data_IF_250495774780
#
_entry.id   IF_250495774780
#
_cell.length_a   1.000
_cell.length_b   1.000
_cell.length_c   1.000
_cell.angle_alpha   90.00
_cell.angle_beta   90.00
_cell.angle_gamma   90.00
#
_symmetry.space_group_name_H-M   'P 1'
#
loop_
_entity.id
_entity.type
_entity.pdbx_description
1 polymer ?
#
# COMPACT_ATOMS: atom_id res chain seq x y z
N UNK A 1 -77.33 27.02 121.70
CA UNK A 1 -76.16 25.50 121.11
C UNK A 1 -76.66 24.54 120.30
N UNK A 2 -77.76 23.58 120.63
CA UNK A 2 -77.70 22.75 119.64
C UNK A 2 -78.69 23.27 118.06
N UNK A 3 -79.21 24.47 117.90
CA UNK A 3 -79.72 24.68 116.69
C UNK A 3 -78.35 25.51 115.82
N UNK A 4 -77.53 26.07 116.71
CA UNK A 4 -76.45 26.72 116.10
C UNK A 4 -75.37 25.64 115.75
N UNK A 5 -75.07 24.33 116.57
CA UNK A 5 -74.61 23.52 116.14
C UNK A 5 -75.40 22.62 114.46
N UNK A 6 -76.18 22.43 115.01
CA UNK A 6 -77.08 21.79 113.72
C UNK A 6 -76.89 22.80 112.38
N UNK A 7 -76.89 24.17 112.42
CA UNK A 7 -76.87 24.98 111.50
C UNK A 7 -75.20 24.70 110.65
N UNK A 8 -74.43 24.41 111.66
CA UNK A 8 -73.00 24.69 111.40
C UNK A 8 -72.34 23.50 110.81
N UNK A 9 -73.23 22.53 110.71
CA UNK A 9 -73.39 20.85 110.61
C UNK A 9 -73.88 21.19 109.09
N UNK A 10 -75.00 21.82 108.61
CA UNK A 10 -75.38 21.48 107.06
C UNK A 10 -74.75 22.75 106.34
N UNK A 11 -74.19 23.76 106.79
CA UNK A 11 -73.09 24.64 106.11
C UNK A 11 -71.86 23.85 106.12
N UNK A 12 -71.28 23.26 106.51
CA UNK A 12 -70.07 22.44 106.37
C UNK A 12 -70.57 21.22 105.53
N UNK A 13 -71.61 20.34 105.40
CA UNK A 13 -72.15 19.34 104.23
C UNK A 13 -72.46 20.34 103.07
N UNK A 14 -72.73 21.34 102.86
CA UNK A 14 -72.99 21.91 101.57
C UNK A 14 -71.74 22.28 101.12
N UNK A 15 -71.08 22.85 101.79
CA UNK A 15 -69.21 23.39 101.62
C UNK A 15 -68.93 22.05 101.06
N UNK A 16 -68.98 21.07 101.49
CA UNK A 16 -68.35 19.73 101.24
C UNK A 16 -69.07 19.40 99.61
N UNK A 17 -70.52 19.52 99.77
CA UNK A 17 -70.39 18.82 98.05
C UNK A 17 -70.24 19.67 97.09
N UNK A 18 -70.25 21.33 97.46
CA UNK A 18 -69.74 22.01 96.12
C UNK A 18 -68.61 21.97 96.16
N UNK A 19 -67.38 21.70 97.23
CA UNK A 19 -66.29 21.09 96.74
C UNK A 19 -66.20 20.27 95.68
N UNK A 20 -67.07 18.96 96.10
CA UNK A 20 -66.86 17.59 95.45
C UNK A 20 -67.17 18.34 94.08
N UNK A 21 -68.58 18.58 93.77
CA UNK A 21 -68.65 19.19 92.18
C UNK A 21 -67.57 19.98 91.56
N UNK A 22 -67.80 21.25 92.49
CA UNK A 22 -66.08 21.51 91.78
C UNK A 22 -65.05 20.82 91.38
N UNK A 23 -64.51 20.33 92.02
CA UNK A 23 -63.12 19.44 91.88
C UNK A 23 -63.53 18.00 90.88
N UNK A 24 -65.14 17.48 90.41
CA UNK A 24 -65.13 16.47 89.93
C UNK A 24 -65.26 17.46 88.33
N UNK A 25 -66.07 18.81 87.68
CA UNK A 25 -66.08 19.68 87.07
C UNK A 25 -64.72 19.26 86.34
N UNK A 26 -63.49 19.91 87.41
CA UNK A 26 -62.18 20.31 86.98
C UNK A 26 -61.77 18.70 86.84
N UNK A 27 -61.97 17.80 87.51
CA UNK A 27 -61.30 16.17 86.80
C UNK A 27 -62.16 16.06 85.22
N UNK A 28 -63.16 16.43 85.02
CA UNK A 28 -63.54 16.06 84.27
C UNK A 28 -63.78 17.10 82.98
N UNK A 29 -62.99 18.57 83.39
CA UNK A 29 -62.15 19.12 82.13
C UNK A 29 -60.63 18.53 81.63
N UNK A 30 -60.18 18.36 82.72
CA UNK A 30 -58.99 17.64 82.57
C UNK A 30 -59.16 15.99 81.72
N UNK A 31 -60.07 15.48 81.87
CA UNK A 31 -60.43 14.30 81.02
C UNK A 31 -60.62 14.56 79.30
N UNK A 32 -61.23 15.94 79.55
CA UNK A 32 -61.38 15.84 78.07
C UNK A 32 -60.43 16.50 77.31
N UNK A 33 -59.15 17.98 78.27
CA UNK A 33 -58.25 17.74 77.59
C UNK A 33 -56.96 16.96 77.40
N UNK A 34 -56.90 15.69 78.11
CA UNK A 34 -56.16 14.75 77.77
C UNK A 34 -56.75 13.84 76.49
N UNK A 35 -57.97 13.84 76.55
CA UNK A 35 -58.68 12.90 75.22
C UNK A 35 -58.41 14.09 74.08
N UNK A 36 -58.69 14.97 73.78
CA UNK A 36 -58.12 15.80 73.01
C UNK A 36 -56.62 15.83 72.30
N UNK A 37 -55.63 16.03 73.41
CA UNK A 37 -54.11 15.62 73.04
C UNK A 37 -53.77 14.22 72.67
N UNK A 38 -54.53 12.90 73.31
CA UNK A 38 -54.69 11.48 72.93
C UNK A 38 -54.91 11.61 71.38
N UNK A 39 -55.78 12.17 71.45
CA UNK A 39 -56.11 12.43 69.62
C UNK A 39 -55.44 13.27 68.72
N UNK A 40 -55.47 14.41 68.73
CA UNK A 40 -53.87 15.28 68.57
C UNK A 40 -52.60 14.54 68.46
N UNK A 41 -52.16 13.61 69.10
CA UNK A 41 -50.92 12.94 69.04
C UNK A 41 -51.21 11.70 68.00
N UNK A 42 -52.13 11.12 67.88
CA UNK A 42 -52.46 10.19 67.49
C UNK A 42 -52.42 10.57 66.22
N UNK A 43 -53.20 11.66 65.71
CA UNK A 43 -53.24 12.35 64.48
C UNK A 43 -51.99 12.56 63.77
N UNK A 44 -51.03 12.88 64.64
CA UNK A 44 -49.36 13.36 64.56
C UNK A 44 -48.82 12.17 63.80
N UNK A 45 -48.99 10.60 64.98
CA UNK A 45 -47.98 9.87 64.62
C UNK A 45 -48.31 8.99 63.01
N UNK A 46 -50.36 9.31 63.15
CA UNK A 46 -50.28 8.89 61.69
C UNK A 46 -49.94 9.72 60.50
N UNK A 47 -49.87 10.90 60.93
CA UNK A 47 -49.19 12.08 59.56
C UNK A 47 -47.77 11.47 59.29
N UNK A 48 -46.97 11.27 60.58
CA UNK A 48 -45.34 10.65 60.42
C UNK A 48 -45.14 9.30 60.06
N UNK A 49 -46.38 8.35 60.58
CA UNK A 49 -46.22 7.38 59.77
C UNK A 49 -46.12 6.89 58.25
N UNK A 50 -47.24 8.10 57.53
CA UNK A 50 -47.83 8.29 56.17
C UNK A 50 -46.12 8.71 55.91
N UNK A 51 -45.82 9.89 56.08
CA UNK A 51 -44.44 10.72 55.90
C UNK A 51 -43.49 9.45 55.66
N UNK A 52 -43.26 9.03 56.60
CA UNK A 52 -41.63 7.60 56.57
C UNK A 52 -42.06 6.79 55.72
N UNK A 53 -43.37 6.15 55.13
CA UNK A 53 -43.79 5.48 54.28
C UNK A 53 -43.28 5.91 52.88
N UNK A 54 -43.86 7.72 52.52
CA UNK A 54 -43.53 8.06 51.52
C UNK A 54 -42.18 8.33 51.26
N UNK A 55 -41.18 8.84 52.42
CA UNK A 55 -39.84 8.59 52.46
C UNK A 55 -39.26 7.38 51.88
N UNK A 56 -39.78 6.44 52.69
CA UNK A 56 -39.14 5.23 52.65
C UNK A 56 -39.67 4.68 50.73
N UNK A 57 -40.65 4.91 50.25
CA UNK A 57 -40.59 4.68 48.91
C UNK A 57 -39.69 5.46 47.98
N UNK A 58 -39.44 6.57 48.10
CA UNK A 58 -39.10 7.29 47.37
C UNK A 58 -37.33 7.61 47.67
N UNK A 59 -37.14 6.74 48.51
CA UNK A 59 -35.42 6.36 48.25
C UNK A 59 -35.44 5.47 47.92
N UNK A 60 -36.39 4.37 47.64
CA UNK A 60 -36.06 2.77 47.14
C UNK A 60 -36.43 3.11 45.81
N UNK A 61 -37.27 4.06 45.24
CA UNK A 61 -37.31 4.81 43.98
C UNK A 61 -36.53 5.53 43.31
N UNK A 62 -35.20 5.98 44.15
CA UNK A 62 -33.91 6.72 43.98
C UNK A 62 -33.20 5.94 43.80
N UNK A 63 -32.86 4.65 44.83
CA UNK A 63 -31.61 3.61 44.69
C UNK A 63 -32.18 2.80 43.30
N UNK A 64 -33.35 2.56 42.45
CA UNK A 64 -33.37 1.87 41.47
C UNK A 64 -32.98 2.77 40.29
N UNK A 65 -33.01 3.75 40.68
CA UNK A 65 -32.36 4.82 39.80
C UNK A 65 -31.40 4.60 39.50
N UNK A 66 -30.83 5.32 40.45
CA UNK A 66 -29.41 4.62 40.55
C UNK A 66 -28.83 3.47 40.42
N UNK A 67 -29.54 2.51 40.55
CA UNK A 67 -28.68 1.12 40.19
C UNK A 67 -28.86 1.05 38.24
N UNK A 68 -30.05 1.58 37.90
CA UNK A 68 -30.25 1.57 36.32
C UNK A 68 -29.04 2.42 35.52
N UNK A 69 -29.10 3.77 36.11
CA UNK A 69 -27.95 4.49 35.97
C UNK A 69 -26.55 4.20 35.81
N UNK A 70 -26.38 3.35 37.11
CA UNK A 70 -24.91 2.54 36.94
C UNK A 70 -24.80 1.63 35.92
N UNK A 71 -25.76 1.00 35.90
CA UNK A 71 -25.81 -0.29 34.62
C UNK A 71 -25.80 0.80 33.06
N UNK A 72 -26.54 1.40 33.00
CA UNK A 72 -26.31 1.99 31.60
C UNK A 72 -25.01 2.83 31.39
N UNK A 73 -24.73 3.10 32.53
CA UNK A 73 -22.83 3.17 32.27
C UNK A 73 -21.64 2.62 32.14
N UNK A 74 -21.98 1.67 32.75
CA UNK A 74 -21.71 0.39 32.78
C UNK A 74 -21.61 -0.65 31.25
N UNK A 75 -22.65 -0.56 30.92
CA UNK A 75 -22.85 -0.93 29.27
C UNK A 75 -22.61 -0.27 27.83
N UNK A 76 -22.42 1.38 28.31
CA UNK A 76 -21.89 2.30 27.66
C UNK A 76 -20.93 2.86 27.76
N UNK A 77 -19.96 2.20 28.79
CA UNK A 77 -18.36 1.74 28.84
C UNK A 77 -18.04 1.11 28.20
N UNK A 78 -18.70 -0.23 28.22
CA UNK A 78 -18.56 -1.32 27.09
C UNK A 78 -18.55 -0.91 26.22
N UNK A 79 -19.29 -0.63 25.38
CA UNK A 79 -20.03 -0.34 24.14
C UNK A 79 -18.73 0.66 23.67
N UNK A 80 -18.26 2.01 24.19
CA UNK A 80 -17.47 2.75 24.07
C UNK A 80 -16.08 1.69 23.69
N UNK A 81 -15.48 1.02 25.12
CA UNK A 81 -14.41 0.19 24.87
C UNK A 81 -14.31 -0.43 23.30
N UNK A 82 -15.37 -1.31 22.82
CA UNK A 82 -15.54 -2.14 21.80
C UNK A 82 -15.95 -1.35 20.74
N UNK A 83 -15.97 -0.20 20.44
CA UNK A 83 -15.86 0.62 19.33
C UNK A 83 -14.28 1.52 19.43
N UNK A 84 -13.61 1.47 20.34
CA UNK A 84 -12.33 1.81 19.79
C UNK A 84 -11.68 1.09 19.79
N UNK A 85 -11.97 -0.41 20.04
CA UNK A 85 -11.41 -1.69 19.25
C UNK A 85 -11.35 -1.74 17.74
N UNK A 86 -12.75 -1.74 17.33
CA UNK A 86 -12.74 -1.60 16.12
C UNK A 86 -12.38 -1.02 15.48
N UNK A 87 -12.22 0.65 16.01
CA UNK A 87 -11.52 1.53 15.30
C UNK A 87 -9.98 1.69 15.08
N UNK A 88 -9.86 1.40 15.99
CA UNK A 88 -8.15 0.36 15.83
C UNK A 88 -7.79 -0.70 15.15
N UNK A 89 -8.37 -1.47 15.05
CA UNK A 89 -8.57 -2.33 14.08
C UNK A 89 -9.04 -1.98 12.47
N UNK A 90 -9.63 -1.14 12.52
CA UNK A 90 -9.87 -0.36 10.90
C UNK A 90 -8.63 0.58 10.77
N UNK A 91 -8.14 1.05 11.72
CA UNK A 91 -7.06 1.88 11.33
C UNK A 91 -5.74 0.97 11.27
N UNK A 92 -5.84 -0.74 11.50
CA UNK A 92 -4.47 -1.40 11.36
C UNK A 92 -4.72 -1.34 9.88
N UNK A 93 -5.88 -2.11 9.41
CA UNK A 93 -6.04 -2.84 8.19
C UNK A 93 -6.45 -1.56 7.12
N UNK A 94 -6.37 -0.42 7.40
CA UNK A 94 -6.18 0.52 6.20
C UNK A 94 -4.44 1.17 6.23
N UNK A 95 -3.67 1.24 7.45
CA UNK A 95 -2.88 1.36 7.40
C UNK A 95 -1.97 -0.26 6.59
N UNK A 96 -2.37 -1.26 6.57
CA UNK A 96 -1.78 -2.23 6.12
C UNK A 96 -2.45 -2.60 4.18
N UNK A 97 -3.63 -1.85 3.90
CA UNK A 97 -4.14 -1.60 2.39
C UNK A 97 -3.33 -0.88 1.98
N UNK A 98 -2.62 0.27 2.57
CA UNK A 98 -2.13 1.53 2.16
C UNK A 98 -0.23 0.89 1.62
N UNK A 99 -0.12 0.29 2.56
CA UNK A 99 1.12 -0.32 2.43
C UNK A 99 1.49 -1.28 1.13
N UNK A 100 0.12 -1.87 1.23
CA UNK A 100 0.07 -3.25 -0.14
C UNK A 100 -0.29 -1.92 -1.58
N UNK A 101 -0.99 -0.94 -1.25
CA UNK A 101 -1.26 -0.18 -2.44
C UNK A 101 0.47 0.44 -3.17
N UNK A 102 0.73 1.11 -1.99
CA UNK A 102 2.27 1.12 -1.88
C UNK A 102 3.07 0.00 -2.93
N UNK A 103 3.23 -0.79 -2.24
CA UNK A 103 4.35 -2.12 -2.91
C UNK A 103 3.78 -2.12 -4.38
N UNK A 104 2.53 -2.65 -4.65
CA UNK A 104 1.49 -2.43 -6.17
C UNK A 104 2.02 -1.52 -6.50
N UNK A 105 1.92 0.04 -6.12
CA UNK A 105 2.55 0.71 -7.21
C UNK A 105 3.89 0.77 -7.55
N UNK A 106 4.41 0.29 -6.87
CA UNK A 106 6.29 0.44 -6.95
C UNK A 106 6.32 -0.87 -8.25
N UNK A 107 5.61 -1.81 -7.97
CA UNK A 107 5.93 -3.45 -8.90
C UNK A 107 5.23 -2.78 -9.95
N UNK A 108 4.26 -1.66 -10.36
CA UNK A 108 3.10 -1.35 -11.64
C UNK A 108 5.21 -0.68 -12.43
N UNK A 109 5.97 0.16 -11.33
CA UNK A 109 6.48 1.07 -11.97
C UNK A 109 7.87 0.73 -12.51
N UNK A 110 7.74 -1.05 -12.04
CA UNK A 110 9.23 -1.43 -12.15
C UNK A 110 8.89 -2.07 -13.24
N UNK A 111 7.78 -2.81 -13.80
CA UNK A 111 7.14 -3.77 -14.94
C UNK A 111 6.52 -2.61 -16.03
N UNK A 112 6.69 -1.42 -15.98
CA UNK A 112 6.32 -0.36 -16.93
C UNK A 112 7.44 -0.18 -17.53
N UNK A 113 8.56 -0.16 -16.65
CA UNK A 113 10.06 0.34 -16.89
C UNK A 113 10.82 -0.79 -17.57
N UNK A 114 10.60 -2.44 -17.23
CA UNK A 114 10.70 -3.19 -18.12
C UNK A 114 10.19 -3.28 -19.33
N UNK A 115 9.11 -3.00 -19.19
CA UNK A 115 8.08 -3.10 -20.69
C UNK A 115 8.79 -2.08 -21.53
N UNK A 116 8.87 -1.41 -21.48
CA UNK A 116 9.99 0.11 -22.08
C UNK A 116 10.87 -0.25 -22.79
N UNK A 117 11.95 -0.89 -21.79
CA UNK A 117 13.21 -1.30 -22.28
C UNK A 117 13.16 -2.51 -22.95
N UNK A 118 12.21 -3.48 -22.76
CA UNK A 118 12.22 -4.69 -23.99
C UNK A 118 11.61 -3.62 -25.46
N UNK A 119 10.49 -2.76 -25.65
CA UNK A 119 10.04 -2.81 -26.50
C UNK A 119 11.18 -1.99 -27.57
N UNK A 120 12.24 -0.86 -26.44
CA UNK A 120 13.38 -0.38 -27.07
C UNK A 120 14.22 -1.55 -27.51
N UNK A 121 14.41 -2.71 -27.33
CA UNK A 121 15.38 -3.71 -27.41
C UNK A 121 15.12 -4.33 -28.51
N UNK A 122 13.67 -4.95 -29.31
CA UNK A 122 12.85 -5.22 -29.67
C UNK A 122 13.41 -4.11 -31.01
N UNK A 123 12.64 -3.09 -31.06
CA UNK A 123 12.97 -2.00 -31.87
C UNK A 123 14.16 -1.92 -32.69
N UNK A 124 15.36 -1.78 -31.58
CA UNK A 124 16.57 -2.39 -32.05
C UNK A 124 17.50 -3.45 -32.97
N UNK A 125 16.78 -4.56 -31.90
CA UNK A 125 17.25 -5.20 -32.91
C UNK A 125 16.22 -5.73 -34.58
N UNK A 126 14.95 -4.88 -34.42
CA UNK A 126 14.63 -5.27 -35.89
C UNK A 126 15.16 -4.34 -36.52
N UNK A 127 15.30 -2.99 -36.30
CA UNK A 127 16.39 -2.12 -37.03
C UNK A 127 18.03 -3.18 -37.67
N UNK A 128 18.20 -3.90 -36.46
CA UNK A 128 19.48 -4.23 -37.29
C UNK A 128 19.07 -5.70 -38.20
N UNK A 129 18.03 -6.34 -37.82
CA UNK A 129 17.89 -7.53 -38.68
C UNK A 129 17.25 -7.08 -40.04
N UNK A 130 16.96 -5.74 -40.34
CA UNK A 130 17.00 -5.18 -41.52
C UNK A 130 18.09 -4.93 -41.92
N UNK A 131 18.88 -4.32 -41.27
CA UNK A 131 20.07 -4.08 -42.14
C UNK A 131 21.26 -5.32 -42.70
N UNK A 132 21.16 -6.34 -41.40
CA UNK A 132 21.47 -7.66 -41.56
C UNK A 132 21.01 -7.89 -42.81
N UNK A 133 20.16 -8.13 -42.93
CA UNK A 133 18.94 -8.52 -44.70
C UNK A 133 19.28 -7.87 -45.85
N UNK A 134 19.44 -6.43 -45.59
CA UNK A 134 20.11 -5.39 -47.05
C UNK A 134 21.72 -6.11 -46.95
N UNK A 135 22.38 -6.32 -45.72
CA UNK A 135 24.02 -6.37 -46.27
C UNK A 135 24.18 -8.06 -46.78
N UNK A 136 23.36 -8.86 -46.67
CA UNK A 136 22.45 -10.75 -47.22
C UNK A 136 22.55 -10.43 -48.54
N UNK A 137 21.47 -9.12 -48.95
CA UNK A 137 21.28 -9.20 -50.24
C UNK A 137 22.21 -8.54 -51.09
N UNK A 138 22.66 -7.45 -50.24
CA UNK A 138 24.00 -7.17 -51.45
C UNK A 138 25.01 -7.77 -51.79
N UNK A 139 25.66 -8.77 -50.50
CA UNK A 139 26.46 -9.20 -50.87
C UNK A 139 26.05 -10.55 -51.77
N UNK A 140 24.52 -11.00 -51.78
CA UNK A 140 24.22 -12.36 -52.67
C UNK A 140 24.29 -11.48 -53.79
N UNK A 141 23.70 -10.34 -54.44
CA UNK A 141 24.38 -9.76 -55.52
C UNK A 141 25.74 -9.54 -56.16
N UNK A 142 26.85 -8.93 -54.96
CA UNK A 142 27.99 -9.38 -55.30
C UNK A 142 28.41 -10.57 -55.87
N UNK A 143 28.25 -11.71 -55.05
CA UNK A 143 28.25 -13.19 -55.35
C UNK A 143 27.68 -13.38 -56.74
N UNK A 144 26.54 -13.21 -56.91
CA UNK A 144 25.98 -13.20 -58.57
C UNK A 144 26.58 -12.70 -59.83
N UNK A 145 27.03 -11.50 -58.85
CA UNK A 145 27.76 -10.69 -60.48
C UNK A 145 28.94 -11.40 -60.61
N UNK A 146 29.87 -11.59 -59.40
CA UNK A 146 31.26 -12.56 -59.78
C UNK A 146 31.10 -13.94 -60.47
N UNK A 147 29.44 -14.61 -59.95
CA UNK A 147 29.44 -15.51 -61.16
C UNK A 147 28.78 -15.61 -62.62
N UNK A 148 28.61 -14.37 -63.35
CA UNK A 148 28.93 -13.80 -64.58
C UNK A 148 29.87 -13.28 -64.61
N UNK A 149 30.43 -12.85 -63.90
CA UNK A 149 31.97 -12.64 -64.47
C UNK A 149 32.60 -13.67 -64.91
N UNK A 150 32.64 -14.68 -63.99
CA UNK A 150 33.65 -16.39 -64.55
C UNK A 150 32.97 -16.75 -65.86
N UNK A 151 31.64 -16.47 -66.22
CA UNK A 151 30.87 -17.21 -67.66
C UNK A 151 31.47 -16.49 -68.16
N UNK A 152 31.41 -14.96 -68.24
CA UNK A 152 32.12 -13.95 -69.27
C UNK A 152 33.63 -14.37 -69.70
N UNK A 153 33.97 -14.26 -68.39
CA UNK A 153 35.76 -14.71 -68.73
C UNK A 153 36.20 -16.12 -68.94
N UNK A 154 35.47 -17.32 -68.85
CA UNK A 154 35.44 -18.92 -69.47
C UNK A 154 34.97 -18.38 -71.14
N UNK A 155 33.90 -17.67 -71.65
CA UNK A 155 33.51 -17.75 -72.81
C UNK A 155 34.52 -16.56 -73.71
N UNK A 156 35.13 -15.64 -72.89
CA UNK A 156 36.54 -15.25 -73.83
C UNK A 156 37.25 -15.91 -73.95
N UNK A 157 37.92 -16.44 -73.00
CA UNK A 157 38.50 -17.56 -72.92
C UNK A 157 38.40 -18.42 -74.28
N UNK A 158 37.32 -19.02 -74.23
CA UNK A 158 36.74 -19.99 -75.34
C UNK A 158 37.10 -18.90 -76.98
N UNK A 159 36.44 -17.82 -77.19
CA UNK A 159 36.74 -17.14 -77.96
C UNK A 159 38.03 -16.71 -78.54
N UNK A 160 38.90 -16.48 -77.20
CA UNK A 160 40.56 -16.25 -77.57
C UNK A 160 40.93 -17.87 -78.37
N UNK A 161 40.51 -18.50 -77.69
CA UNK A 161 41.06 -19.81 -77.99
C UNK A 161 40.29 -20.42 -79.55
N UNK A 162 39.28 -20.17 -80.00
CA UNK A 162 38.74 -20.11 -81.42
C UNK A 162 39.45 -19.15 -82.32
N UNK A 163 39.50 -17.47 -81.95
CA UNK A 163 40.24 -16.80 -82.69
C UNK A 163 42.02 -17.25 -82.73
N UNK A 164 42.83 -17.63 -81.68
CA UNK A 164 43.80 -18.12 -81.82
C UNK A 164 43.75 -19.49 -82.78
N UNK A 165 43.00 -20.11 -82.63
CA UNK A 165 42.74 -21.47 -83.95
C UNK A 165 42.25 -20.85 -85.48
N UNK A 166 41.78 -19.80 -85.45
CA UNK A 166 41.22 -19.27 -86.63
C UNK A 166 42.51 -18.67 -87.18
N UNK A 167 43.61 -17.69 -86.79
CA UNK A 167 44.69 -17.27 -87.12
C UNK A 167 45.81 -18.49 -87.04
N UNK A 168 45.64 -19.58 -86.87
CA UNK A 168 46.32 -20.96 -86.71
C UNK A 168 46.17 -21.26 -88.54
N UNK A 169 44.97 -21.39 -88.71
CA UNK A 169 44.88 -21.48 -89.86
C UNK A 169 45.24 -20.66 -91.27
N UNK A 170 45.80 -19.36 -90.96
CA UNK A 170 46.05 -18.33 -91.74
C UNK A 170 47.57 -18.23 -91.92
N UNK A 171 48.53 -18.41 -91.41
CA UNK A 171 50.06 -18.83 -91.17
C UNK A 171 51.09 -19.86 -92.07
N UNK A 172 51.06 -20.44 -92.98
CA UNK A 172 52.13 -20.98 -93.95
C UNK A 172 52.33 -19.66 -94.96
N UNK A 173 54.19 -19.59 -94.66
CA UNK A 173 55.14 -18.80 -95.17
C UNK A 173 55.65 -17.63 -94.80
N UNK A 174 56.03 -17.34 -93.85
CA UNK A 174 57.37 -16.93 -94.31
C UNK A 174 58.61 -16.83 -93.08
N UNK A 175 59.49 -17.22 -93.70
CA UNK A 175 61.06 -17.27 -92.69
C UNK A 175 61.39 -15.86 -92.43
N UNK A 176 62.11 -15.67 -91.24
CA UNK A 176 63.56 -15.55 -91.04
C UNK A 176 63.95 -15.23 -89.31
N UNK A 177 64.88 -15.84 -89.34
CA UNK A 177 65.42 -16.14 -87.55
C UNK A 177 66.73 -14.04 -88.12
N UNK A 178 66.58 -13.60 -87.13
CA UNK A 178 68.09 -13.54 -86.20
C UNK A 178 67.82 -13.71 -85.21
N UNK A 179 68.89 -14.20 -84.35
CA UNK A 179 69.42 -14.20 -83.35
C UNK A 179 69.86 -12.83 -82.59
N UNK A 180 69.32 -12.15 -81.59
CA UNK A 180 70.45 -11.78 -79.67
C UNK A 180 69.88 -12.00 -79.14
N UNK A 181 70.90 -12.40 -78.40
CA UNK A 181 70.39 -12.58 -76.69
C UNK A 181 69.74 -11.00 -75.98
N UNK A 182 69.12 -11.32 -74.77
CA UNK A 182 69.37 -10.36 -73.43
C UNK A 182 67.94 -10.78 -72.61
N UNK A 183 68.11 -11.46 -71.48
CA UNK A 183 67.37 -10.67 -70.31
C UNK A 183 65.57 -11.50 -70.53
N UNK A 184 65.59 -12.56 -70.34
CA UNK A 184 64.57 -12.71 -69.14
C UNK A 184 64.79 -12.10 -67.77
N UNK A 185 64.07 -10.76 -67.90
CA UNK A 185 62.88 -10.61 -66.43
C UNK A 185 61.44 -11.34 -66.26
N UNK A 186 62.03 -12.16 -65.46
CA UNK A 186 60.66 -13.03 -64.40
C UNK A 186 61.00 -11.92 -63.51
N UNK A 187 60.14 -11.10 -63.91
CA UNK A 187 59.21 -10.31 -62.63
C UNK A 187 58.82 -10.94 -61.88
N UNK A 188 59.35 -11.53 -60.89
CA UNK A 188 58.95 -12.59 -59.98
C UNK A 188 58.05 -11.65 -58.81
N UNK A 189 57.25 -11.29 -58.59
CA UNK A 189 56.08 -10.61 -58.10
C UNK A 189 56.37 -10.77 -56.34
N UNK A 190 57.04 -9.65 -55.42
CA UNK A 190 56.98 -9.88 -54.22
C UNK A 190 55.96 -10.20 -53.58
N UNK A 191 55.92 -11.71 -53.05
CA UNK A 191 54.71 -12.53 -52.47
C UNK A 191 54.37 -11.76 -50.92
N UNK A 192 54.77 -10.17 -51.10
CA UNK A 192 54.41 -9.57 -49.53
C UNK A 192 55.38 -9.62 -48.70
N UNK A 193 56.66 -10.13 -48.89
CA UNK A 193 57.63 -10.75 -47.55
C UNK A 193 58.20 -8.75 -47.93
N UNK A 194 58.66 -8.35 -46.87
CA UNK A 194 59.58 -6.96 -46.47
C UNK A 194 61.27 -6.97 -46.83
N UNK A 195 61.18 -8.36 -46.62
CA UNK A 195 62.48 -8.36 -46.71
C UNK A 195 62.74 -10.47 -47.07
N UNK A 196 64.10 -10.06 -48.58
CA UNK A 196 64.15 -11.50 -49.07
C UNK A 196 65.43 -11.81 -49.33
N UNK A 197 65.86 -12.86 -48.88
CA UNK A 197 67.39 -13.38 -48.60
C UNK A 197 68.44 -12.16 -48.46
N UNK A 198 67.73 -11.44 -47.34
CA UNK A 198 68.69 -10.88 -46.27
C UNK A 198 69.04 -9.54 -46.59
N UNK A 199 67.89 -9.15 -48.30
CA UNK A 199 68.45 -7.52 -48.41
C UNK A 199 66.67 -6.68 -48.58
N UNK A 200 66.85 -6.00 -47.92
CA UNK A 200 65.54 -5.11 -48.03
C UNK A 200 64.65 -5.51 -49.67
N UNK A 201 63.44 -5.90 -49.40
CA UNK A 201 62.80 -5.66 -51.20
C UNK A 201 62.31 -3.85 -51.22
N UNK A 202 62.09 -3.20 -50.21
CA UNK A 202 61.55 -1.53 -50.18
C UNK A 202 63.33 -0.48 -49.43
N UNK A 203 63.23 0.06 -50.61
CA UNK A 203 64.05 0.99 -50.78
C UNK A 203 63.40 2.07 -49.54
N UNK A 204 62.57 2.17 -49.12
CA UNK A 204 62.16 3.09 -48.57
C UNK A 204 61.98 2.83 -46.55
N UNK A 205 62.33 3.43 -46.50
CA UNK A 205 62.52 3.12 -44.37
C UNK A 205 61.37 3.64 -43.75
N UNK A 206 60.55 2.49 -43.26
CA UNK A 206 59.06 2.71 -42.86
C UNK A 206 59.62 2.61 -41.16
N UNK A 207 58.94 3.25 -40.68
CA UNK A 207 58.99 2.97 -39.70
C UNK A 207 57.09 2.87 -38.63
N UNK A 208 57.52 1.61 -37.87
CA UNK A 208 56.34 1.39 -37.67
C UNK A 208 55.99 1.49 -35.85
N UNK A 209 54.92 2.51 -35.53
CA UNK A 209 55.02 2.59 -34.08
C UNK A 209 54.00 2.06 -33.76
N UNK A 210 54.28 1.48 -32.56
CA UNK A 210 52.74 0.46 -31.93
C UNK A 210 52.06 1.51 -30.76
N UNK A 211 51.43 1.72 -30.60
CA UNK A 211 50.00 2.46 -29.80
C UNK A 211 49.36 1.30 -29.42
N UNK A 212 49.73 1.22 -27.97
CA UNK A 212 48.81 0.54 -26.73
C UNK A 212 47.93 1.31 -26.36
N UNK A 213 46.06 1.15 -26.82
CA UNK A 213 45.30 1.60 -26.17
C UNK A 213 45.10 1.11 -24.42
N UNK A 214 44.91 2.43 -24.01
CA UNK A 214 44.39 2.24 -22.60
C UNK A 214 43.21 1.49 -22.14
#
# INVERSE_FOLDING_TARGET
MAKLIRFLFFAFLTGVTIFSVFKYLAAVKERYDLLESIKSIRQQVALLEAEKKDLQQGLDKERTLKNQALRDNSSLKESLRLGEEKLARMAQELSEAQRNLEELSSQISIVTAENTALKEDFAQLNLRLEEESRQKEELAAKLNSISELKKAIRELKRRMRTAKAAHQGLRSVASKKPSYEAEEKVIEGNYGYIIRDGKPTSSTKVRIEVLTLP
#
